data_IF_233273910216
#
_entry.id   IF_233273910216
#
_cell.length_a   1.000
_cell.length_b   1.000
_cell.length_c   1.000
_cell.angle_alpha   90.00
_cell.angle_beta   90.00
_cell.angle_gamma   90.00
#
_symmetry.space_group_name_H-M   'P 1'
#
loop_
_entity.id
_entity.type
_entity.pdbx_description
1 polymer ?
#
# COMPACT_ATOMS: atom_id res chain seq x y z
N UNK A 1 -18.79 5.37 -22.46
CA UNK A 1 -17.57 5.19 -22.48
C UNK A 1 -17.18 6.84 -21.94
N UNK A 2 -17.25 7.66 -23.31
CA UNK A 2 -16.33 8.70 -23.50
C UNK A 2 -17.26 9.91 -22.28
N UNK A 3 -18.18 9.78 -22.18
CA UNK A 3 -18.60 10.97 -20.59
C UNK A 3 -18.56 10.51 -19.54
N UNK A 4 -18.02 9.14 -19.27
CA UNK A 4 -16.91 8.59 -17.92
C UNK A 4 -15.72 9.42 -17.64
N UNK A 5 -14.96 9.29 -18.72
CA UNK A 5 -13.55 9.62 -19.08
C UNK A 5 -13.62 11.19 -18.43
N UNK A 6 -14.58 11.68 -18.57
CA UNK A 6 -14.17 12.93 -18.57
C UNK A 6 -15.03 13.63 -16.98
N UNK A 7 -15.24 12.76 -16.16
CA UNK A 7 -15.25 12.86 -14.87
C UNK A 7 -14.23 12.39 -13.87
N UNK A 8 -13.17 11.68 -14.78
CA UNK A 8 -11.71 11.36 -13.88
C UNK A 8 -10.81 12.73 -13.97
N UNK A 9 -10.12 12.27 -13.32
CA UNK A 9 -8.71 13.15 -13.39
C UNK A 9 -7.65 12.78 -14.20
N UNK A 10 -6.89 13.77 -14.70
CA UNK A 10 -5.72 13.75 -15.37
C UNK A 10 -4.99 12.59 -15.20
N UNK A 11 -4.63 12.05 -14.34
CA UNK A 11 -3.86 11.01 -13.84
C UNK A 11 -4.35 9.11 -13.99
N UNK A 12 -5.34 9.36 -13.83
CA UNK A 12 -6.20 8.03 -14.18
C UNK A 12 -6.91 7.80 -15.26
N UNK A 13 -6.76 9.12 -16.36
CA UNK A 13 -7.31 9.42 -17.87
C UNK A 13 -5.84 8.75 -18.73
N UNK A 14 -4.78 9.33 -17.93
CA UNK A 14 -3.30 9.16 -18.69
C UNK A 14 -3.32 7.65 -18.25
N UNK A 15 -3.52 6.96 -17.22
CA UNK A 15 -3.72 5.26 -17.33
C UNK A 15 -4.31 4.72 -17.75
N UNK A 16 -6.02 5.46 -18.09
CA UNK A 16 -6.74 4.01 -18.91
C UNK A 16 -6.03 4.52 -20.18
N UNK A 17 -5.91 6.16 -20.78
CA UNK A 17 -5.69 6.09 -22.53
C UNK A 17 -4.27 5.55 -22.45
N UNK A 18 -3.29 4.60 -21.80
CA UNK A 18 -2.02 3.90 -21.94
C UNK A 18 -2.11 2.78 -21.68
N UNK A 19 -3.99 2.21 -21.07
CA UNK A 19 -3.78 0.95 -20.92
C UNK A 19 -3.31 0.21 -19.71
N UNK A 20 -2.85 0.88 -18.75
CA UNK A 20 -2.57 0.37 -17.61
C UNK A 20 -3.32 -0.35 -16.43
N UNK A 21 -2.56 -1.74 -16.97
CA UNK A 21 -3.50 -2.38 -15.81
C UNK A 21 -3.15 -2.82 -14.50
N UNK A 22 -2.06 -2.19 -14.04
CA UNK A 22 -0.94 -2.76 -12.95
C UNK A 22 -0.39 -1.55 -12.34
N UNK A 23 -0.31 -1.14 -11.34
CA UNK A 23 1.04 -0.01 -10.72
C UNK A 23 1.71 -0.37 -9.82
N UNK A 24 3.07 -0.29 -10.25
CA UNK A 24 3.81 -0.85 -9.28
C UNK A 24 4.43 0.06 -8.01
N UNK A 25 4.20 0.50 -7.13
CA UNK A 25 5.10 1.36 -6.09
C UNK A 25 5.48 0.89 -4.31
N UNK A 26 6.31 1.69 -4.03
CA UNK A 26 6.55 1.11 -2.34
C UNK A 26 5.25 1.23 -1.39
N UNK A 27 5.17 1.03 -0.80
CA UNK A 27 4.23 1.51 0.10
C UNK A 27 4.46 3.05 1.01
N UNK A 28 5.66 3.21 1.10
CA UNK A 28 5.98 4.43 1.58
C UNK A 28 5.51 5.60 0.41
N UNK A 29 5.36 5.27 -0.85
CA UNK A 29 5.42 6.76 -1.96
C UNK A 29 3.80 6.52 -2.37
N UNK A 30 3.02 5.62 -2.40
CA UNK A 30 1.68 5.45 -2.70
C UNK A 30 1.31 6.49 -2.48
N UNK A 31 1.17 7.43 -1.45
CA UNK A 31 0.55 8.80 -1.14
C UNK A 31 1.47 9.83 -1.26
N UNK A 32 2.59 10.16 -2.13
CA UNK A 32 3.44 11.22 -2.41
C UNK A 32 3.05 11.83 -3.21
N UNK A 33 2.08 11.52 -4.53
CA UNK A 33 1.01 11.81 -5.46
C UNK A 33 0.26 11.96 -5.69
N UNK A 34 -0.88 12.58 -5.36
CA UNK A 34 -2.41 12.48 -5.13
C UNK A 34 -3.20 11.09 -6.26
N UNK A 35 -2.65 10.07 -5.36
CA UNK A 35 -3.35 8.58 -5.58
C UNK A 35 -4.83 8.39 -5.19
N UNK A 36 -5.51 9.73 -4.92
CA UNK A 36 -7.17 9.51 -4.19
C UNK A 36 -7.86 9.61 -5.99
N UNK A 37 -7.02 9.91 -6.73
CA UNK A 37 -7.69 10.15 -8.15
C UNK A 37 -7.86 8.45 -8.79
N UNK A 38 -6.73 7.74 -8.42
CA UNK A 38 -6.80 6.21 -8.60
C UNK A 38 -7.40 5.41 -8.29
N UNK A 39 -8.48 4.68 -8.87
CA UNK A 39 -9.45 3.96 -7.92
C UNK A 39 -8.94 2.70 -7.90
N UNK A 40 -8.00 2.20 -7.19
CA UNK A 40 -7.97 0.32 -7.00
C UNK A 40 -8.62 -0.40 -6.50
N UNK A 41 -9.16 -1.50 -7.27
CA UNK A 41 -9.81 -2.38 -6.75
C UNK A 41 -9.45 -3.65 -5.64
N UNK A 42 -7.70 -3.79 -6.01
CA UNK A 42 -7.17 -4.79 -5.75
C UNK A 42 -5.49 -3.96 -4.86
N UNK A 43 -5.13 -4.73 -4.30
CA UNK A 43 -3.59 -4.37 -3.67
C UNK A 43 -3.21 -5.62 -3.51
N UNK A 44 -2.10 -5.95 -3.87
CA UNK A 44 -1.24 -7.12 -4.02
C UNK A 44 0.32 -6.19 -3.27
N UNK A 45 0.69 -6.76 -1.56
CA UNK A 45 1.79 -5.91 -1.32
C UNK A 45 2.41 -7.53 -0.48
N UNK A 46 3.82 -7.24 -1.33
CA UNK A 46 4.62 -8.11 -1.48
C UNK A 46 5.68 -7.91 0.25
N UNK A 47 6.74 -8.73 0.14
CA UNK A 47 7.67 -8.03 1.60
C UNK A 47 7.02 -7.53 2.70
N UNK A 48 5.96 -8.39 3.44
CA UNK A 48 5.41 -7.37 3.99
C UNK A 48 5.69 -7.02 5.68
N UNK A 49 6.17 -8.47 5.61
CA UNK A 49 7.21 -8.54 6.65
C UNK A 49 8.06 -7.43 7.09
N UNK A 50 9.12 -6.75 6.19
CA UNK A 50 9.80 -6.16 6.08
C UNK A 50 9.35 -4.61 6.29
N UNK A 51 8.09 -4.19 6.04
CA UNK A 51 7.69 -2.93 6.32
C UNK A 51 6.97 -2.39 7.07
N UNK A 52 6.92 -1.38 8.40
CA UNK A 52 6.16 -1.39 9.36
C UNK A 52 4.95 -1.29 8.92
N UNK A 53 3.95 -1.43 9.78
CA UNK A 53 2.73 -1.38 10.10
C UNK A 53 2.23 -0.10 9.40
N UNK A 54 2.43 0.84 9.90
CA UNK A 54 2.17 2.29 9.59
C UNK A 54 2.21 2.53 7.91
N UNK A 55 3.50 2.14 7.52
CA UNK A 55 3.83 2.30 6.22
C UNK A 55 2.33 0.98 5.09
N UNK A 56 2.20 0.43 5.70
CA UNK A 56 0.80 -0.40 4.93
C UNK A 56 -0.56 0.13 4.78
N UNK A 57 -0.69 0.46 6.22
CA UNK A 57 -2.00 1.51 6.48
C UNK A 57 -1.74 2.90 5.58
N UNK A 58 -0.75 3.58 5.20
CA UNK A 58 -0.27 4.60 4.63
C UNK A 58 -0.64 4.01 3.37
N UNK A 59 -0.21 3.40 2.64
CA UNK A 59 -0.41 2.42 1.42
C UNK A 59 -2.24 2.33 0.94
N UNK A 60 -2.73 1.78 2.09
CA UNK A 60 -4.55 1.06 1.78
C UNK A 60 -5.23 2.71 2.01
N UNK A 61 -4.78 2.97 2.85
CA UNK A 61 -5.64 4.48 3.55
C UNK A 61 -6.60 4.96 2.49
N UNK A 62 -6.06 5.72 0.95
CA UNK A 62 -6.48 6.60 0.23
C UNK A 62 -7.36 5.68 -0.93
N UNK A 63 -7.08 3.88 -0.31
CA UNK A 63 -7.89 3.21 -1.55
C UNK A 63 -8.67 2.33 -0.55
N UNK A 64 -9.36 3.02 0.60
CA UNK A 64 -10.47 1.92 1.70
C UNK A 64 -11.77 1.85 0.79
N UNK A 65 -12.22 2.96 0.09
CA UNK A 65 -13.47 3.11 -0.09
C UNK A 65 -13.89 2.06 -1.18
N UNK A 66 -12.43 1.94 -1.92
CA UNK A 66 -12.74 1.69 -3.22
C UNK A 66 -12.20 0.14 -3.38
N UNK A 67 -11.43 -0.13 -2.28
CA UNK A 67 -10.54 -1.49 -1.98
C UNK A 67 -11.86 -2.90 -1.83
N UNK A 68 -11.65 -3.72 -2.52
CA UNK A 68 -12.60 -4.44 -2.24
C UNK A 68 -11.73 -6.19 -1.76
N UNK A 69 -10.47 -6.26 -2.09
CA UNK A 69 -9.37 -7.00 -1.57
C UNK A 69 -7.79 -6.16 -1.21
N UNK A 70 -7.33 -6.89 -0.27
CA UNK A 70 -6.34 -6.18 0.20
C UNK A 70 -5.04 -7.87 0.41
N UNK A 71 -4.01 -7.94 -0.43
CA UNK A 71 -3.29 -9.50 -0.23
C UNK A 71 -2.14 -9.03 0.33
N UNK A 72 -1.96 -9.87 1.15
CA UNK A 72 -0.09 -9.20 2.22
C UNK A 72 0.69 -10.61 1.77
N UNK A 73 1.67 -10.70 1.39
CA UNK A 73 2.45 -11.98 1.39
C UNK A 73 4.10 -10.78 2.00
N UNK A 74 4.67 -12.05 3.08
CA UNK A 74 5.92 -11.66 3.77
C UNK A 74 6.18 -13.22 4.67
N UNK A 75 7.75 -13.78 4.62
CA UNK A 75 7.84 -14.32 5.85
C UNK A 75 8.35 -13.48 7.05
N UNK A 76 7.56 -14.23 7.92
CA UNK A 76 7.83 -14.10 9.10
C UNK A 76 9.11 -14.13 9.79
N UNK A 77 9.58 -15.13 8.84
CA UNK A 77 11.31 -15.39 9.36
C UNK A 77 12.37 -15.31 9.05
N UNK A 78 12.30 -14.37 7.84
CA UNK A 78 13.06 -13.71 7.18
C UNK A 78 13.27 -12.40 7.76
N UNK A 79 13.79 -10.84 7.40
CA UNK A 79 14.38 -9.77 7.82
C UNK A 79 12.64 -9.23 8.22
N UNK A 80 13.23 -8.45 9.00
CA UNK A 80 11.49 -7.99 9.84
C UNK A 80 11.96 -6.43 9.31
N UNK A 81 10.83 -5.35 9.33
CA UNK A 81 10.96 -4.07 9.07
C UNK A 81 12.00 -3.08 10.31
N UNK A 82 13.10 -2.41 9.48
CA UNK A 82 13.86 -1.58 10.03
C UNK A 82 13.52 -0.24 11.01
N UNK A 83 13.43 -0.77 12.43
CA UNK A 83 13.28 0.13 13.34
C UNK A 83 14.57 0.84 14.24
N UNK A 84 14.58 2.44 13.72
CA UNK A 84 15.96 2.89 14.36
C UNK A 84 15.61 3.93 15.38
N UNK A 85 14.48 3.54 15.96
CA UNK A 85 14.04 4.14 17.56
C UNK A 85 14.02 2.95 18.95
N UNK A 86 14.89 3.13 19.13
CA UNK A 86 14.89 2.02 20.39
C UNK A 86 13.68 1.68 21.31
N UNK A 87 12.77 2.71 21.56
CA UNK A 87 11.62 2.20 22.28
C UNK A 87 10.65 1.78 21.20
N UNK A 88 10.59 1.86 19.97
CA UNK A 88 10.17 1.28 19.34
C UNK A 88 10.40 -0.45 18.95
N UNK A 89 11.53 -0.07 18.67
CA UNK A 89 12.57 -1.22 18.45
C UNK A 89 11.71 -2.23 19.47
N UNK A 90 12.24 -1.95 20.59
CA UNK A 90 11.75 -2.93 21.72
C UNK A 90 10.55 -2.92 21.44
N UNK A 91 9.39 -2.05 21.26
CA UNK A 91 8.23 -2.51 21.38
C UNK A 91 7.45 -3.94 20.08
N UNK A 92 8.21 -3.72 19.20
CA UNK A 92 8.46 -4.38 18.09
C UNK A 92 8.34 -5.90 18.36
N UNK A 93 9.53 -6.05 19.06
CA UNK A 93 10.24 -7.52 19.50
C UNK A 93 9.28 -7.94 20.06
N UNK A 94 8.32 -6.88 20.92
CA UNK A 94 7.45 -7.62 22.09
C UNK A 94 6.42 -8.80 21.54
N UNK A 95 5.91 -8.00 20.06
CA UNK A 95 5.06 -8.45 19.49
C UNK A 95 5.16 -9.71 18.95
N UNK A 96 6.58 -10.32 18.55
CA UNK A 96 7.01 -11.55 18.26
C UNK A 96 7.21 -12.54 19.05
N UNK A 97 6.83 -12.03 20.70
CA UNK A 97 6.84 -13.18 21.43
C UNK A 97 5.79 -13.78 21.54
N UNK A 98 5.21 -15.18 21.80
CA UNK A 98 4.26 -16.39 21.33
C UNK A 98 3.19 -16.13 22.48
N UNK A 99 3.02 -15.42 23.06
CA UNK A 99 2.45 -15.12 23.66
C UNK A 99 1.20 -13.90 24.09
N UNK A 100 0.91 -13.32 22.39
CA UNK A 100 -0.27 -12.48 21.61
C UNK A 100 -0.38 -13.19 20.33
#
# INVERSE_FOLDING_TARGET
MRGYLDQLDEFTKYFFEQCVDVVFVTCSTVCQDDPRHFEAGMIYADETGQAALQDHCRAAAPLIDTLWAFHQTGDHKQLGSVVTVEDANEARNKLDEPHF
#
